data_IF_118111888639
#
_entry.id   IF_118111888639
#
_cell.length_a   1.000
_cell.length_b   1.000
_cell.length_c   1.000
_cell.angle_alpha   90.00
_cell.angle_beta   90.00
_cell.angle_gamma   90.00
#
_symmetry.space_group_name_H-M   'P 1'
#
loop_
_entity.id
_entity.type
_entity.pdbx_description
1 polymer ?
#
# COMPACT_ATOMS: atom_id res chain seq x y z
N UNK A 1 20.40 -3.52 -14.61
CA UNK A 1 20.84 -4.12 -13.14
C UNK A 1 20.18 -2.89 -12.45
N UNK A 2 20.17 -3.22 -11.00
CA UNK A 2 19.66 -2.56 -10.24
C UNK A 2 20.49 -2.56 -8.48
N UNK A 3 20.34 -1.85 -7.80
CA UNK A 3 21.18 -1.73 -6.86
C UNK A 3 20.23 -1.88 -5.71
N UNK A 4 20.90 -2.82 -4.71
CA UNK A 4 19.60 -3.25 -3.40
C UNK A 4 20.28 -2.40 -2.22
N UNK A 5 19.76 -2.04 -1.40
CA UNK A 5 20.16 -1.52 0.32
C UNK A 5 19.04 -1.96 1.21
N UNK A 6 19.49 -2.34 2.32
CA UNK A 6 18.80 -2.34 3.66
C UNK A 6 18.82 -1.26 4.67
N UNK A 7 17.57 -0.32 4.25
CA UNK A 7 17.97 1.00 5.29
C UNK A 7 16.83 1.55 5.79
N UNK A 8 16.48 2.26 6.33
CA UNK A 8 15.35 3.04 6.80
C UNK A 8 14.97 4.38 6.13
N UNK A 9 13.64 4.07 5.98
CA UNK A 9 12.89 5.14 4.85
C UNK A 9 13.00 5.85 5.21
N UNK A 10 13.36 6.56 6.34
CA UNK A 10 13.83 7.94 6.95
C UNK A 10 14.84 8.55 6.89
N UNK A 11 15.96 7.74 6.51
CA UNK A 11 17.46 7.82 6.29
C UNK A 11 17.68 7.28 5.01
N UNK A 12 17.61 7.73 4.50
CA UNK A 12 18.24 6.78 2.89
C UNK A 12 19.59 6.84 2.37
N UNK A 13 20.21 5.53 2.32
CA UNK A 13 21.47 6.01 1.85
C UNK A 13 21.77 6.53 0.02
N UNK A 14 21.23 7.68 0.03
CA UNK A 14 20.97 8.21 -1.46
C UNK A 14 21.30 9.99 -1.13
N UNK A 15 21.85 10.75 -2.07
CA UNK A 15 22.53 12.13 -1.63
C UNK A 15 21.45 12.27 -1.74
N UNK A 16 21.29 13.93 -1.64
CA UNK A 16 20.45 15.16 -1.86
C UNK A 16 20.22 15.56 -3.39
N UNK A 17 18.85 15.85 -3.79
CA UNK A 17 18.65 16.15 -4.57
C UNK A 17 19.31 15.34 -6.43
N UNK A 18 19.04 13.68 -6.00
CA UNK A 18 19.83 12.65 -7.15
C UNK A 18 18.86 12.09 -7.99
N UNK A 19 17.88 11.89 -7.08
CA UNK A 19 16.53 10.94 -7.97
C UNK A 19 15.64 11.50 -8.80
N UNK A 20 15.27 11.61 -9.82
CA UNK A 20 14.37 12.00 -10.50
C UNK A 20 12.83 11.13 -10.42
N UNK A 21 12.71 10.03 -9.74
CA UNK A 21 11.58 9.59 -9.83
C UNK A 21 11.53 8.67 -8.39
N UNK A 22 10.49 8.00 -7.62
CA UNK A 22 10.37 7.72 -6.08
C UNK A 22 9.38 6.88 -6.10
N UNK A 23 9.51 5.29 -6.22
CA UNK A 23 7.81 4.84 -5.80
C UNK A 23 8.36 4.50 -4.20
N UNK A 24 7.21 4.73 -3.62
CA UNK A 24 6.86 3.88 -2.22
C UNK A 24 5.60 3.31 -2.29
N UNK A 25 6.24 1.94 -2.15
CA UNK A 25 4.35 1.15 -1.68
C UNK A 25 4.48 0.58 -0.78
N UNK A 26 3.47 0.81 -0.06
CA UNK A 26 2.89 0.04 1.05
C UNK A 26 3.93 0.76 2.27
N UNK A 27 4.97 1.29 1.99
CA UNK A 27 5.88 2.02 3.38
C UNK A 27 5.21 2.79 3.89
N UNK A 28 6.00 3.32 4.98
CA UNK A 28 5.75 4.79 5.25
C UNK A 28 5.96 5.61 4.73
N UNK A 29 5.69 7.13 5.22
CA UNK A 29 6.12 8.23 4.11
C UNK A 29 6.61 9.22 5.23
N UNK A 30 7.73 9.17 4.27
CA UNK A 30 9.09 9.83 4.90
C UNK A 30 9.04 11.22 3.99
N UNK A 31 8.38 12.15 3.82
CA UNK A 31 8.35 13.39 3.46
C UNK A 31 9.22 13.93 3.49
N UNK A 32 9.57 14.40 4.44
CA UNK A 32 10.85 15.19 4.52
C UNK A 32 12.56 14.52 4.17
N UNK A 33 12.22 12.92 3.93
CA UNK A 33 13.36 12.38 3.26
C UNK A 33 13.62 12.03 1.90
N UNK A 34 11.87 12.58 1.34
CA UNK A 34 11.74 12.30 0.00
C UNK A 34 11.57 13.57 -0.87
N UNK A 35 11.23 14.88 0.26
CA UNK A 35 11.87 15.75 -0.37
C UNK A 35 13.64 15.83 -0.37
N UNK A 36 14.25 15.25 0.72
CA UNK A 36 15.57 15.41 0.46
C UNK A 36 15.83 14.66 -0.68
N UNK A 37 16.39 13.94 -0.83
CA UNK A 37 16.33 12.78 -2.31
C UNK A 37 16.25 13.07 -3.24
N UNK A 38 14.76 13.72 -4.04
CA UNK A 38 14.18 13.81 -5.01
C UNK A 38 15.05 15.15 -5.64
N UNK A 39 15.32 15.49 -6.77
CA UNK A 39 15.55 16.75 -7.83
C UNK A 39 14.23 17.58 -7.56
N UNK A 40 14.39 18.63 -7.43
CA UNK A 40 13.69 19.80 -8.35
C UNK A 40 12.99 19.42 -9.57
N UNK A 41 11.27 19.67 -9.15
CA UNK A 41 10.40 18.70 -10.01
C UNK A 41 10.84 17.48 -10.59
N UNK A 42 11.06 16.59 -9.24
CA UNK A 42 11.17 15.63 -9.39
C UNK A 42 10.13 15.03 -8.73
N UNK A 43 9.13 13.85 -9.20
CA UNK A 43 8.27 12.62 -8.98
C UNK A 43 8.69 11.77 -7.95
N UNK A 44 7.54 11.28 -6.91
CA UNK A 44 7.10 10.46 -6.07
C UNK A 44 5.63 9.66 -6.69
N UNK A 45 5.51 8.50 -6.40
CA UNK A 45 4.30 8.09 -6.38
C UNK A 45 4.42 6.96 -4.76
N UNK A 46 3.26 7.16 -4.61
CA UNK A 46 2.47 6.30 -3.45
C UNK A 46 1.34 6.00 -3.35
N UNK A 47 1.73 4.68 -3.00
CA UNK A 47 1.03 3.24 -3.57
C UNK A 47 0.02 3.21 -2.22
N UNK A 48 -1.18 3.10 -1.96
CA UNK A 48 -2.06 2.70 -0.95
C UNK A 48 -3.09 2.16 -1.69
N UNK A 49 -3.74 1.51 -0.20
CA UNK A 49 -5.22 0.43 -0.66
C UNK A 49 -6.18 2.08 -1.03
N UNK A 50 -7.27 1.36 -1.81
CA UNK A 50 -8.40 1.77 -2.28
C UNK A 50 -9.42 1.54 -1.43
N UNK A 51 -10.37 2.00 -1.12
CA UNK A 51 -11.75 1.71 -0.27
C UNK A 51 -12.02 0.48 -0.32
N UNK A 52 -12.30 -0.39 -1.05
CA UNK A 52 -12.90 -1.58 -1.17
C UNK A 52 -11.51 -2.85 -1.62
N UNK A 53 -9.93 -2.41 -1.29
CA UNK A 53 -8.81 -3.30 -1.38
C UNK A 53 -9.22 -4.72 -0.70
N UNK A 54 -9.23 -5.63 -1.25
CA UNK A 54 -9.62 -7.28 -0.81
C UNK A 54 -11.36 -7.07 0.01
N UNK A 55 -11.89 -6.69 -0.32
CA UNK A 55 -13.36 -6.67 0.14
C UNK A 55 -13.97 -7.61 0.97
N UNK A 56 -14.02 -8.83 -0.07
CA UNK A 56 -14.52 -10.24 -0.05
C UNK A 56 -13.37 -10.95 1.01
N UNK A 57 -12.38 -10.62 1.52
CA UNK A 57 -11.03 -11.18 2.67
C UNK A 57 -11.93 -10.42 3.70
N UNK A 58 -12.55 -8.96 3.66
CA UNK A 58 -12.88 -8.23 4.71
C UNK A 58 -14.59 -9.05 5.50
N UNK A 59 -15.32 -9.73 4.38
CA UNK A 59 -16.47 -10.22 4.76
C UNK A 59 -16.83 -11.18 5.29
N UNK A 60 -15.51 -12.15 4.69
CA UNK A 60 -14.93 -13.14 5.78
C UNK A 60 -14.24 -12.77 7.11
N UNK A 61 -13.82 -12.05 7.30
CA UNK A 61 -13.05 -11.82 8.55
C UNK A 61 -13.96 -10.76 9.40
N UNK A 62 -15.12 -9.71 9.35
CA UNK A 62 -15.88 -9.28 9.98
C UNK A 62 -17.08 -9.21 9.53
N UNK A 63 -18.03 -9.24 10.59
CA UNK A 63 -19.33 -8.82 10.33
C UNK A 63 -20.20 -7.81 10.00
N UNK A 64 -19.36 -6.64 10.25
CA UNK A 64 -19.62 -5.89 9.75
C UNK A 64 -18.44 -4.88 9.32
N UNK A 65 -17.71 -5.68 7.47
CA UNK A 65 -17.11 -4.94 6.51
C UNK A 65 -16.80 -3.47 6.70
N UNK A 66 -15.72 -3.04 6.85
CA UNK A 66 -16.03 -1.28 6.43
C UNK A 66 -14.54 -1.40 5.47
N UNK A 67 -14.70 -0.05 4.81
CA UNK A 67 -14.10 0.04 3.65
C UNK A 67 -12.34 0.88 4.26
N UNK A 68 -11.50 0.58 3.40
CA UNK A 68 -10.39 2.10 3.66
C UNK A 68 -10.81 3.68 3.74
N UNK A 69 -10.03 3.88 4.50
CA UNK A 69 -10.11 5.29 4.43
C UNK A 69 -9.52 6.04 3.25
N UNK A 70 -9.88 6.52 2.72
CA UNK A 70 -9.02 7.26 1.23
C UNK A 70 -8.98 8.63 1.43
N UNK A 71 -7.40 9.34 1.62
CA UNK A 71 -7.31 10.67 2.18
C UNK A 71 -6.57 11.45 0.83
N UNK A 72 -6.96 12.70 0.22
CA UNK A 72 -5.96 13.21 -0.09
C UNK A 72 -5.18 14.11 0.41
N UNK A 73 -4.06 14.28 0.96
CA UNK A 73 -3.48 15.16 1.91
C UNK A 73 -2.73 15.94 1.01
N UNK A 74 -2.57 16.93 1.11
CA UNK A 74 -1.45 17.77 0.87
C UNK A 74 0.09 17.47 1.54
N UNK A 75 1.13 17.84 1.06
CA UNK A 75 2.31 17.79 1.82
C UNK A 75 3.29 19.12 1.60
N UNK A 76 3.53 19.38 2.44
CA UNK A 76 4.39 20.87 2.12
C UNK A 76 5.96 20.30 1.09
N UNK A 77 6.00 21.24 0.51
CA UNK A 77 7.15 21.41 -0.39
C UNK A 77 6.71 20.16 -2.29
N UNK A 78 5.66 19.73 -1.69
CA UNK A 78 5.11 18.73 -3.18
C UNK A 78 3.51 19.53 -3.83
N UNK A 79 3.48 19.54 -5.08
CA UNK A 79 2.77 20.34 -5.69
C UNK A 79 1.82 18.22 -6.42
N UNK A 80 0.72 18.42 -5.55
CA UNK A 80 -0.16 16.88 -6.28
C UNK A 80 -0.51 17.01 -7.56
N UNK A 81 0.08 16.18 -7.99
CA UNK A 81 -0.22 16.04 -9.47
C UNK A 81 -1.50 15.35 -10.02
N UNK A 82 -1.25 13.92 -9.47
CA UNK A 82 -2.65 12.94 -10.01
C UNK A 82 -3.19 11.87 -8.67
N UNK A 83 -3.91 11.58 -8.99
CA UNK A 83 -4.35 10.16 -8.57
C UNK A 83 -4.89 9.05 -9.98
N UNK A 84 -4.82 7.70 -9.82
CA UNK A 84 -4.27 6.83 -10.38
C UNK A 84 -5.08 5.38 -9.40
N UNK A 85 -6.48 5.16 -10.24
CA UNK A 85 -6.93 3.55 -9.80
C UNK A 85 -6.84 2.42 -10.02
N UNK A 86 -6.50 1.45 -9.71
CA UNK A 86 -5.73 0.12 -10.19
C UNK A 86 -6.45 -0.71 -9.98
N UNK A 87 -7.58 -1.21 -10.62
CA UNK A 87 -8.25 -2.46 -10.07
C UNK A 87 -7.89 -3.64 -10.56
N UNK A 88 -7.86 -4.88 -9.91
CA UNK A 88 -8.24 -6.20 -10.84
C UNK A 88 -8.69 -7.37 -9.47
N UNK A 89 -8.90 -8.30 -10.34
CA UNK A 89 -9.68 -9.82 -9.05
C UNK A 89 -8.51 -10.69 -9.07
N UNK A 90 -8.45 -11.41 -7.61
CA UNK A 90 -7.38 -12.46 -8.01
C UNK A 90 -8.43 -13.46 -7.56
N UNK A 91 -7.73 -14.52 -7.38
CA UNK A 91 -8.42 -15.93 -7.11
C UNK A 91 -7.37 -16.92 -6.52
N UNK A 92 -7.49 -17.17 -5.27
CA UNK A 92 -6.27 -18.02 -4.28
C UNK A 92 -7.37 -19.76 -4.51
N UNK A 93 -6.88 -20.91 -4.66
CA UNK A 93 -7.41 -22.03 -4.47
C UNK A 93 -6.65 -22.90 -3.54
N UNK A 94 -5.44 -22.37 -2.42
CA UNK A 94 -5.10 -23.02 -1.37
C UNK A 94 -5.55 -22.23 -0.27
N UNK A 95 -6.17 -22.86 0.79
CA UNK A 95 -5.46 -22.12 1.78
C UNK A 95 -4.38 -21.72 2.71
N UNK A 96 -3.57 -21.75 2.22
CA UNK A 96 -1.88 -21.43 2.73
C UNK A 96 -1.94 -19.54 2.12
N UNK A 97 -1.78 -19.83 0.53
CA UNK A 97 -1.73 -18.68 -0.18
C UNK A 97 -2.92 -17.49 0.57
N UNK A 98 -4.36 -18.06 0.93
CA UNK A 98 -4.96 -17.07 1.18
C UNK A 98 -4.69 -16.74 2.92
N UNK A 99 -4.06 -17.36 4.16
CA UNK A 99 -3.46 -17.20 4.78
C UNK A 99 -2.52 -16.63 5.31
N UNK A 100 -1.45 -16.53 4.04
CA UNK A 100 -0.38 -16.25 3.92
C UNK A 100 -0.57 -14.40 3.17
N UNK A 101 -1.24 -14.19 2.30
CA UNK A 101 -2.10 -12.95 2.08
C UNK A 101 -2.78 -12.31 3.06
N UNK A 102 -3.40 -12.60 4.15
CA UNK A 102 -4.03 -12.18 5.11
C UNK A 102 -3.38 -11.64 6.27
N UNK A 103 -1.85 -12.31 6.48
CA UNK A 103 -0.73 -11.78 7.03
C UNK A 103 -0.05 -10.88 6.38
N UNK A 104 -0.24 -10.93 5.35
CA UNK A 104 0.78 -9.50 4.97
C UNK A 104 -0.59 -8.24 4.92
N UNK A 105 -1.20 -8.15 5.52
CA UNK A 105 -2.38 -7.16 5.62
C UNK A 105 -2.22 -6.56 7.34
N UNK A 106 -2.70 -5.23 7.80
CA UNK A 106 -2.99 -4.66 9.05
C UNK A 106 -3.77 -5.61 9.94
N UNK A 107 -4.56 -6.49 9.19
CA UNK A 107 -5.54 -6.60 9.57
C UNK A 107 -5.45 -7.83 10.28
N UNK A 108 -4.10 -8.68 10.06
CA UNK A 108 -3.79 -10.21 10.81
C UNK A 108 -3.42 -9.89 12.63
N UNK A 109 -3.42 -8.20 12.78
CA UNK A 109 -3.35 -7.50 13.99
C UNK A 109 -4.63 -7.31 15.07
N UNK A 110 -5.71 -7.27 14.14
CA UNK A 110 -7.20 -6.74 14.68
C UNK A 110 -8.21 -7.27 14.92
N UNK A 111 -8.26 -8.71 13.74
CA UNK A 111 -9.25 -9.09 13.59
C UNK A 111 -9.41 -10.46 14.23
N UNK A 112 -10.68 -10.54 14.80
CA UNK A 112 -11.21 -11.14 16.03
C UNK A 112 -10.56 -12.95 15.78
N UNK A 113 -10.57 -13.49 16.66
CA UNK A 113 -10.63 -14.96 16.59
C UNK A 113 -11.06 -16.27 15.70
N UNK A 114 -12.83 -15.50 15.59
CA UNK A 114 -13.55 -16.39 15.05
C UNK A 114 -13.28 -15.61 13.40
N UNK A 115 -12.90 -14.62 12.89
CA UNK A 115 -13.01 -14.08 11.76
C UNK A 115 -11.93 -14.91 11.17
N UNK A 116 -11.03 -15.08 12.11
CA UNK A 116 -9.16 -16.03 11.39
C UNK A 116 -10.14 -17.34 11.44
N UNK A 117 -10.86 -17.68 12.08
CA UNK A 117 -11.08 -19.12 12.27
C UNK A 117 -11.99 -19.58 10.81
N UNK A 118 -13.07 -18.72 10.37
CA UNK A 118 -13.74 -18.63 9.31
C UNK A 118 -12.95 -18.45 7.74
N UNK A 119 -11.31 -17.37 7.92
CA UNK A 119 -10.79 -17.29 6.93
C UNK A 119 -10.36 -18.29 6.79
N UNK A 120 -9.25 -19.19 8.28
CA UNK A 120 -8.75 -20.83 7.69
C UNK A 120 -9.86 -21.94 7.32
N UNK A 121 -11.07 -21.87 7.46
CA UNK A 121 -11.31 -23.06 6.68
C UNK A 121 -12.18 -23.00 5.65
N UNK A 122 -11.72 -21.63 4.27
CA UNK A 122 -11.38 -21.45 2.98
C UNK A 122 -10.71 -22.29 2.98
N UNK A 123 -10.93 -22.97 1.33
CA UNK A 123 -10.35 -23.70 0.17
C UNK A 123 -9.86 -22.71 -0.83
N UNK A 124 -10.73 -21.66 -1.11
CA UNK A 124 -10.70 -20.36 -2.24
C UNK A 124 -11.32 -19.40 -1.80
N UNK A 125 -10.40 -18.44 -2.36
CA UNK A 125 -10.63 -16.85 -2.15
C UNK A 125 -10.65 -16.58 -3.45
N UNK A 126 -11.29 -15.54 -3.82
CA UNK A 126 -11.84 -14.36 -4.83
C UNK A 126 -11.72 -13.48 -4.29
N UNK A 127 -10.97 -12.68 -4.36
CA UNK A 127 -11.00 -11.29 -3.79
C UNK A 127 -10.40 -10.22 -4.61
N UNK A 128 -11.23 -8.69 -4.64
CA UNK A 128 -10.84 -7.37 -5.59
C UNK A 128 -9.78 -7.25 -4.62
N UNK A 129 -8.71 -6.59 -5.54
CA UNK A 129 -7.55 -5.60 -5.33
C UNK A 129 -7.31 -4.68 -5.91
N UNK A 130 -7.59 -3.53 -4.75
CA UNK A 130 -7.75 -1.87 -5.22
C UNK A 130 -6.97 -1.11 -5.04
N UNK A 131 -5.75 -0.48 -5.69
CA UNK A 131 -4.85 0.69 -5.01
C UNK A 131 -5.35 2.10 -6.02
N UNK A 132 -5.19 3.18 -4.59
CA UNK A 132 -4.59 4.10 -5.59
C UNK A 132 -2.76 4.61 -5.66
N UNK A 133 -2.79 4.89 -6.23
CA UNK A 133 -1.22 5.59 -6.69
C UNK A 133 -1.32 7.32 -6.83
N UNK A 134 -1.17 8.02 -5.92
CA UNK A 134 -1.15 9.04 -5.69
C UNK A 134 0.15 9.67 -6.03
N UNK A 135 0.65 10.83 -7.17
CA UNK A 135 1.40 11.57 -7.81
C UNK A 135 1.54 12.18 -7.49
N UNK A 136 2.87 12.80 -7.00
CA UNK A 136 3.24 13.90 -6.36
C UNK A 136 4.61 14.93 -7.23
N UNK A 137 4.69 16.13 -7.37
CA UNK A 137 5.88 16.67 -8.21
C UNK A 137 6.39 17.71 -6.38
N UNK A 138 7.97 17.30 -6.49
CA UNK A 138 8.59 18.37 -5.56
C UNK A 138 8.58 19.67 -6.49
N UNK A 139 8.10 20.89 -5.75
CA UNK A 139 8.21 22.17 -6.29
C UNK A 139 9.84 22.68 -5.24
#
# INVERSE_FOLDING_TARGET
QGECAVASVYHLPIMDGSIDFLLNCFSPLAIDEFRRVLKQGGHFAYVVPAAEHLWQMKEVLYDEPYPNEVKRTPYEGFRYVDVLEVRDTITLDNPEDIFALFQMTPYSWKTPAEGVARLKSLTTLTTDIAFHIHLFEKE
#
